data_IF_590054907710
#
_entry.id   IF_590054907710
#
_cell.length_a   1.000
_cell.length_b   1.000
_cell.length_c   1.000
_cell.angle_alpha   90.00
_cell.angle_beta   90.00
_cell.angle_gamma   90.00
#
_symmetry.space_group_name_H-M   'P 1'
#
loop_
_entity.id
_entity.type
_entity.pdbx_description
1 polymer ?
#
# COMPACT_ATOMS: atom_id res chain seq x y z
N UNK A 1 19.00 12.58 -2.18
CA UNK A 1 18.37 12.81 -3.58
C UNK A 1 16.97 13.00 -4.13
N UNK A 2 16.88 13.53 -5.40
CA UNK A 2 15.55 13.39 -6.27
C UNK A 2 15.16 11.97 -6.21
N UNK A 3 13.84 11.40 -6.04
CA UNK A 3 13.39 10.12 -6.45
C UNK A 3 12.25 10.15 -7.17
N UNK A 4 12.45 10.11 -8.09
CA UNK A 4 11.26 10.01 -10.12
C UNK A 4 11.00 8.65 -10.42
N UNK A 5 9.49 8.71 -10.27
CA UNK A 5 8.92 7.84 -10.76
C UNK A 5 8.81 7.78 -12.14
N UNK A 6 9.28 6.69 -12.63
CA UNK A 6 8.99 6.59 -14.48
C UNK A 6 7.76 5.67 -14.86
N UNK A 7 7.16 5.90 -15.75
CA UNK A 7 6.13 4.78 -16.16
C UNK A 7 6.64 4.30 -17.65
N UNK A 8 6.92 2.59 -18.04
CA UNK A 8 7.33 2.94 -19.67
C UNK A 8 5.88 2.32 -20.18
N UNK A 9 5.52 2.82 -21.22
CA UNK A 9 4.25 3.14 -21.57
C UNK A 9 4.66 2.53 -23.06
N UNK A 10 3.57 1.54 -23.34
CA UNK A 10 3.78 0.28 -24.42
C UNK A 10 3.96 1.24 -26.00
N UNK A 11 4.97 1.21 -26.45
CA UNK A 11 5.26 1.48 -28.25
C UNK A 11 5.50 3.19 -27.68
N UNK A 12 5.55 3.64 -26.40
CA UNK A 12 6.21 4.91 -26.28
C UNK A 12 7.66 5.34 -25.65
N UNK A 13 8.18 4.05 -24.79
CA UNK A 13 8.38 4.15 -23.88
C UNK A 13 8.71 4.74 -22.23
N UNK A 14 9.66 5.98 -22.10
CA UNK A 14 9.18 6.78 -20.50
C UNK A 14 9.01 7.48 -20.41
N UNK A 15 7.61 7.46 -19.70
CA UNK A 15 7.73 8.78 -19.38
C UNK A 15 6.99 9.39 -18.15
N UNK A 16 7.60 10.70 -17.31
CA UNK A 16 7.49 11.03 -16.00
C UNK A 16 6.02 10.53 -15.38
N UNK A 17 5.72 10.12 -14.21
CA UNK A 17 4.59 10.09 -13.18
C UNK A 17 3.32 11.23 -13.47
N UNK A 18 3.89 12.59 -13.43
CA UNK A 18 3.12 13.76 -13.93
C UNK A 18 2.24 13.11 -15.22
N UNK A 19 2.67 13.19 -16.09
CA UNK A 19 3.02 13.11 -17.80
C UNK A 19 1.33 12.14 -17.60
N UNK A 20 1.61 10.40 -17.41
CA UNK A 20 1.21 9.66 -17.01
C UNK A 20 -0.57 10.12 -16.65
N UNK A 21 -0.44 11.06 -15.18
CA UNK A 21 -1.62 10.85 -13.96
C UNK A 21 -1.97 11.94 -14.88
N UNK A 22 -1.79 13.52 -15.08
CA UNK A 22 -2.06 14.32 -14.96
C UNK A 22 -2.53 14.57 -16.54
N UNK A 23 -1.63 14.52 -17.20
CA UNK A 23 -1.71 15.05 -18.86
C UNK A 23 -2.68 14.26 -19.53
N UNK A 24 -2.04 12.35 -19.22
CA UNK A 24 -2.97 11.43 -20.26
C UNK A 24 -3.70 11.16 -19.06
N UNK A 25 -4.16 11.32 -18.10
CA UNK A 25 -5.59 11.32 -17.38
C UNK A 25 -5.28 9.36 -17.08
N UNK A 26 -3.76 9.43 -16.99
CA UNK A 26 -3.86 7.71 -16.96
C UNK A 26 -4.49 6.47 -17.89
N UNK A 27 -4.50 6.83 -18.89
CA UNK A 27 -5.46 5.73 -19.67
C UNK A 27 -4.22 6.12 -20.97
N UNK A 28 -3.32 5.02 -20.58
CA UNK A 28 -2.71 4.82 -21.59
C UNK A 28 -1.81 3.01 -20.61
N UNK A 29 -1.77 2.17 -21.17
CA UNK A 29 -1.25 0.83 -20.69
C UNK A 29 -0.03 0.94 -20.64
N UNK A 30 0.68 0.77 -19.41
CA UNK A 30 2.21 0.39 -18.78
C UNK A 30 2.55 -0.79 -18.42
N UNK A 31 3.81 -0.98 -18.96
CA UNK A 31 4.93 -2.30 -18.98
C UNK A 31 5.54 -2.74 -17.78
N UNK A 32 6.16 -1.09 -17.64
CA UNK A 32 7.29 -1.27 -15.90
C UNK A 32 6.75 0.31 -15.02
N UNK A 33 7.09 0.01 -14.05
CA UNK A 33 7.47 1.61 -12.53
C UNK A 33 8.66 0.79 -12.44
N UNK A 34 9.90 2.13 -12.73
CA UNK A 34 10.86 2.65 -11.99
C UNK A 34 11.20 3.85 -11.07
N UNK A 35 11.90 3.67 -10.15
CA UNK A 35 11.80 4.72 -9.38
C UNK A 35 14.06 5.27 -9.69
N UNK A 36 14.06 6.46 -10.22
CA UNK A 36 15.14 7.18 -10.45
C UNK A 36 15.66 7.78 -9.46
N UNK A 37 16.45 7.41 -8.75
CA UNK A 37 17.43 7.95 -8.15
C UNK A 37 16.89 7.71 -6.79
N UNK A 38 16.22 6.28 -6.74
CA UNK A 38 15.86 6.00 -5.49
C UNK A 38 17.31 5.12 -5.02
N UNK A 39 17.96 4.43 -5.49
CA UNK A 39 19.15 3.78 -5.16
C UNK A 39 20.30 4.62 -4.33
N UNK A 40 19.90 6.11 -4.92
CA UNK A 40 21.41 7.16 -4.34
C UNK A 40 20.82 7.98 -3.32
N UNK A 41 19.40 7.54 -2.94
CA UNK A 41 18.60 8.66 -1.95
C UNK A 41 18.70 7.88 -0.60
N UNK A 42 18.43 8.90 0.58
CA UNK A 42 18.67 8.47 2.15
C UNK A 42 17.53 9.05 2.46
N UNK A 43 16.45 8.11 3.42
CA UNK A 43 16.05 8.32 4.62
C UNK A 43 15.94 9.94 4.74
N UNK A 44 15.14 11.04 5.09
CA UNK A 44 15.02 12.74 5.76
C UNK A 44 15.46 11.74 7.18
N UNK A 45 16.08 12.91 7.66
CA UNK A 45 16.55 12.55 9.21
C UNK A 45 15.75 12.72 9.81
N UNK A 46 15.64 11.85 10.62
CA UNK A 46 14.41 10.75 11.75
C UNK A 46 13.83 9.87 11.68
N UNK A 47 13.78 9.78 9.80
CA UNK A 47 11.97 8.75 9.11
C UNK A 47 12.88 7.18 10.03
N UNK A 48 14.08 7.02 10.17
CA UNK A 48 14.07 5.44 10.25
C UNK A 48 14.04 5.43 11.86
N UNK A 49 14.30 6.19 12.60
CA UNK A 49 14.39 6.26 13.95
C UNK A 49 12.39 6.30 14.30
N UNK A 50 11.50 6.93 13.62
CA UNK A 50 10.35 6.99 13.92
C UNK A 50 9.95 5.78 13.41
N UNK A 51 10.04 4.45 12.32
CA UNK A 51 9.61 3.26 11.77
C UNK A 51 10.16 2.71 13.23
N UNK A 52 11.45 2.73 14.05
CA UNK A 52 12.05 1.79 14.85
C UNK A 52 10.75 2.11 15.82
N UNK A 53 10.94 3.32 16.55
CA UNK A 53 10.36 3.77 17.69
C UNK A 53 8.61 3.57 17.73
N UNK A 54 8.37 3.51 16.91
CA UNK A 54 6.70 3.20 16.98
C UNK A 54 6.20 2.00 17.15
N UNK A 55 5.22 2.39 18.37
CA UNK A 55 4.39 1.08 18.57
C UNK A 55 3.43 0.91 17.75
N UNK A 56 3.01 1.42 16.70
CA UNK A 56 2.34 1.13 15.79
C UNK A 56 2.32 2.11 14.81
N UNK A 57 2.57 1.20 13.29
CA UNK A 57 2.88 1.71 11.74
C UNK A 57 1.73 1.42 10.99
N UNK A 58 1.01 2.32 10.31
CA UNK A 58 -0.34 2.39 9.55
C UNK A 58 0.07 2.45 7.98
N UNK A 59 0.00 1.95 7.24
CA UNK A 59 0.11 2.43 5.44
C UNK A 59 -0.83 2.59 5.48
N UNK A 60 -1.65 3.86 5.56
CA UNK A 60 -2.23 4.60 4.58
C UNK A 60 -2.83 3.85 3.26
N UNK A 61 -4.19 3.93 2.44
CA UNK A 61 -5.12 3.20 1.44
C UNK A 61 -4.49 4.16 0.60
N UNK A 62 -3.25 3.80 0.11
CA UNK A 62 -2.57 4.60 -1.29
C UNK A 62 -2.57 3.70 -2.21
N UNK A 63 -1.88 4.05 -3.66
CA UNK A 63 -1.45 2.85 -4.86
C UNK A 63 -0.31 2.29 -4.35
N UNK A 64 -0.09 1.29 -4.21
CA UNK A 64 0.89 0.24 -3.87
C UNK A 64 2.23 0.90 -5.01
N UNK A 65 1.83 0.86 -5.83
CA UNK A 65 3.35 0.67 -6.75
C UNK A 65 3.51 2.25 -7.04
N UNK A 66 2.99 3.40 -7.28
CA UNK A 66 3.44 4.64 -7.03
C UNK A 66 3.48 5.51 -6.03
N UNK A 67 2.27 4.81 -5.01
CA UNK A 67 2.58 6.02 -3.55
C UNK A 67 3.72 5.53 -2.69
N UNK A 68 3.29 4.24 -2.47
CA UNK A 68 3.90 3.57 -1.42
C UNK A 68 5.83 2.42 -2.09
N UNK A 69 5.36 2.57 -3.49
CA UNK A 69 6.49 1.73 -4.10
C UNK A 69 7.87 2.74 -3.78
N UNK A 70 7.74 4.13 -4.30
CA UNK A 70 8.89 5.01 -4.39
C UNK A 70 9.61 5.34 -2.68
N UNK A 71 8.74 5.33 -1.89
CA UNK A 71 9.11 4.99 -0.52
C UNK A 71 9.45 3.73 -0.04
N UNK A 72 9.27 2.60 -0.25
CA UNK A 72 9.87 1.01 -0.08
C UNK A 72 11.16 1.11 -1.47
N UNK A 73 11.90 1.80 -1.69
CA UNK A 73 12.19 1.76 -2.84
C UNK A 73 13.72 2.32 -2.43
N UNK A 74 13.25 3.43 -1.40
CA UNK A 74 14.79 4.31 -0.35
C UNK A 74 15.71 3.06 0.06
N UNK A 75 16.60 3.34 0.70
CA UNK A 75 17.09 2.08 1.14
C UNK A 75 17.35 2.13 2.73
N UNK A 76 17.21 1.13 3.41
CA UNK A 76 16.49 1.65 4.75
C UNK A 76 14.95 1.31 5.31
N UNK A 77 14.19 2.13 4.16
CA UNK A 77 12.76 2.04 4.83
C UNK A 77 12.01 0.80 5.04
N UNK A 78 12.78 -0.49 3.90
CA UNK A 78 12.02 -1.89 3.63
C UNK A 78 12.11 -2.26 4.71
N UNK A 79 13.48 -2.33 4.80
CA UNK A 79 14.20 -3.02 5.59
C UNK A 79 13.66 -2.62 7.53
N UNK A 80 13.08 -2.03 7.67
CA UNK A 80 12.75 -1.27 9.03
C UNK A 80 11.09 -1.97 8.99
N UNK A 81 10.81 -1.42 8.06
CA UNK A 81 8.94 -2.09 7.99
C UNK A 81 9.57 -3.18 8.24
N UNK A 82 10.25 -4.48 7.34
CA UNK A 82 10.49 -5.99 7.92
C UNK A 82 10.54 -5.88 9.23
N UNK A 83 11.56 -5.52 9.75
CA UNK A 83 11.68 -5.86 11.54
C UNK A 83 10.93 -5.40 12.09
N UNK A 84 10.30 -4.09 12.07
CA UNK A 84 8.77 -3.89 12.48
C UNK A 84 7.32 -4.69 12.29
N UNK A 85 7.98 -5.40 11.51
CA UNK A 85 6.51 -6.13 10.94
C UNK A 85 4.98 -6.31 11.76
N UNK A 86 5.70 -6.96 12.96
CA UNK A 86 4.14 -7.37 14.17
C UNK A 86 3.54 -5.64 14.32
N UNK A 87 4.48 -4.71 13.90
CA UNK A 87 3.72 -3.26 14.17
C UNK A 87 3.52 -2.67 12.94
N UNK A 88 3.47 -3.68 11.97
CA UNK A 88 2.69 -2.98 10.48
C UNK A 88 1.46 -3.09 10.00
N UNK A 89 0.69 -2.57 10.50
CA UNK A 89 -0.73 -2.96 9.23
C UNK A 89 -1.04 -1.38 7.87
N UNK A 90 -1.60 -2.46 7.17
CA UNK A 90 -2.02 -1.76 6.25
C UNK A 90 -3.19 -1.64 5.71
N UNK A 91 -3.52 -0.53 4.99
CA UNK A 91 -4.94 -0.30 4.54
C UNK A 91 -5.72 -0.68 3.21
N UNK A 92 -6.08 -1.70 2.79
CA UNK A 92 -6.50 -1.53 1.31
C UNK A 92 -6.89 -0.60 0.74
N UNK A 93 -5.96 -0.09 -0.60
CA UNK A 93 -7.10 0.75 -1.70
C UNK A 93 -8.07 0.56 -2.26
N UNK A 94 -8.15 -1.07 -2.43
CA UNK A 94 -9.07 -1.64 -3.25
C UNK A 94 -10.36 -2.39 -2.29
N UNK A 95 -11.38 -1.76 -3.07
CA UNK A 95 -12.28 -2.22 -2.42
C UNK A 95 -13.63 -3.16 -3.11
N UNK A 96 -13.89 -3.92 -3.40
CA UNK A 96 -14.81 -4.83 -4.27
C UNK A 96 -14.17 -5.29 -5.40
N UNK A 97 -12.78 -5.17 -5.90
CA UNK A 97 -12.05 -5.04 -6.68
C UNK A 97 -11.72 -3.70 -7.67
N UNK A 98 -12.40 -2.97 -7.20
CA UNK A 98 -11.99 -1.47 -7.48
C UNK A 98 -10.93 -0.67 -6.70
N UNK A 99 -10.54 0.23 -7.22
CA UNK A 99 -9.93 1.36 -6.45
C UNK A 99 -10.97 2.45 -6.40
N UNK A 100 -11.67 3.17 -5.29
CA UNK A 100 -12.11 4.00 -4.84
C UNK A 100 -12.03 5.31 -5.95
N UNK A 101 -10.53 5.72 -6.09
CA UNK A 101 -10.02 6.54 -6.79
C UNK A 101 -8.82 6.06 -7.32
N UNK A 102 -8.09 7.05 -8.63
CA UNK A 102 -7.04 6.88 -9.50
C UNK A 102 -6.81 5.08 -10.12
N UNK A 103 -5.79 4.91 -10.59
CA UNK A 103 -5.49 3.71 -11.82
C UNK A 103 -5.22 2.13 -10.95
N UNK A 104 -5.26 2.12 -9.60
CA UNK A 104 -3.98 1.57 -8.56
C UNK A 104 -4.66 -0.37 -9.08
N UNK A 105 -5.87 -0.19 -9.36
CA UNK A 105 -6.27 -1.41 -9.72
C UNK A 105 -5.69 -2.21 -11.30
N UNK A 106 -5.99 -1.13 -12.20
CA UNK A 106 -5.71 -1.38 -13.40
C UNK A 106 -4.05 -1.62 -13.24
N UNK A 107 -3.22 -0.45 -12.62
CA UNK A 107 -1.58 -0.70 -12.68
C UNK A 107 -1.34 -2.11 -12.25
N UNK A 108 -1.82 -2.78 -11.22
CA UNK A 108 -1.85 -3.70 -10.73
C UNK A 108 -2.27 -4.96 -11.90
N UNK A 109 -3.13 -4.80 -12.51
CA UNK A 109 -3.29 -5.70 -13.69
C UNK A 109 -2.27 -5.94 -14.33
N UNK A 110 -1.73 -4.61 -15.11
CA UNK A 110 -0.89 -4.06 -16.23
C UNK A 110 0.44 -4.39 -15.90
N UNK A 111 0.75 -4.43 -14.49
CA UNK A 111 1.92 -5.20 -14.05
C UNK A 111 2.04 -6.56 -13.37
N UNK A 112 0.95 -7.49 -13.90
CA UNK A 112 1.19 -8.74 -13.64
C UNK A 112 0.44 -9.04 -12.09
N UNK A 113 -0.12 -8.05 -11.35
CA UNK A 113 -0.57 -8.58 -9.84
C UNK A 113 -2.10 -8.80 -10.19
N UNK A 114 -2.71 -9.43 -9.60
CA UNK A 114 -3.95 -9.37 -9.19
C UNK A 114 -4.29 -8.32 -8.69
N UNK A 115 -5.58 -7.20 -9.49
CA UNK A 115 -6.15 -6.38 -9.50
C UNK A 115 -7.72 -6.09 -7.98
N UNK A 116 -6.72 -6.83 -6.95
CA UNK A 116 -8.21 -6.95 -5.80
C UNK A 116 -7.02 -6.42 -4.51
N UNK A 117 -7.86 -6.65 -3.74
CA UNK A 117 -7.45 -6.66 -2.08
C UNK A 117 -6.44 -7.92 -1.97
N UNK A 118 -6.57 -8.85 -2.38
CA UNK A 118 -5.48 -10.25 -2.32
C UNK A 118 -3.98 -9.69 -2.95
N UNK A 119 -4.49 -9.08 -4.14
CA UNK A 119 -2.96 -8.94 -4.79
C UNK A 119 -2.32 -7.80 -3.82
N UNK A 120 -2.76 -6.61 -3.17
CA UNK A 120 -2.66 -5.72 -2.20
C UNK A 120 -1.61 -6.27 -0.90
N UNK A 121 -2.46 -7.62 -0.49
CA UNK A 121 -1.90 -8.37 0.44
C UNK A 121 -0.65 -9.07 0.16
N UNK A 122 -0.65 -9.78 -1.11
CA UNK A 122 0.82 -10.16 -1.40
C UNK A 122 1.47 -9.06 -1.80
N UNK A 123 1.89 -8.00 -2.32
CA UNK A 123 2.59 -6.75 -2.18
C UNK A 123 3.21 -6.49 -0.56
N UNK A 124 2.56 -6.72 0.39
CA UNK A 124 2.61 -6.31 1.75
C UNK A 124 2.91 -7.57 2.34
N UNK A 125 2.57 -8.76 2.69
CA UNK A 125 2.83 -9.84 3.47
C UNK A 125 4.40 -9.66 4.21
N UNK A 126 5.22 -9.22 3.23
CA UNK A 126 6.76 -9.41 3.99
C UNK A 126 6.73 -8.34 5.13
N UNK A 127 6.42 -7.38 4.81
CA UNK A 127 6.12 -5.71 5.91
C UNK A 127 5.73 -5.63 6.44
N UNK A 128 4.24 -6.43 6.36
CA UNK A 128 3.04 -5.88 7.32
C UNK A 128 2.50 -7.44 8.12
N UNK A 129 1.85 -7.16 9.55
CA UNK A 129 1.44 -8.36 9.73
C UNK A 129 -0.22 -8.35 9.65
N UNK A 130 -1.07 -6.86 9.10
CA UNK A 130 -2.35 -7.41 8.99
C UNK A 130 -2.65 -6.33 8.33
N UNK A 131 -3.81 -6.61 7.25
CA UNK A 131 -4.37 -5.77 6.33
C UNK A 131 -5.71 -5.48 6.52
N UNK A 132 -6.35 -4.20 6.52
CA UNK A 132 -7.33 -3.93 7.24
C UNK A 132 -8.16 -3.74 5.43
N UNK A 133 -9.16 -4.67 5.61
CA UNK A 133 -10.02 -4.80 4.37
C UNK A 133 -11.29 -4.35 4.30
N UNK A 134 -12.10 -4.15 3.55
CA UNK A 134 -13.31 -3.54 3.06
C UNK A 134 -14.25 -4.76 3.55
N UNK A 135 -16.03 -4.79 3.94
CA UNK A 135 -16.64 -5.65 4.27
C UNK A 135 -17.07 -6.09 2.99
N UNK A 136 -16.81 -5.22 1.84
CA UNK A 136 -17.73 -5.68 0.31
C UNK A 136 -16.51 -7.19 -0.04
N UNK A 137 -15.00 -6.96 0.80
CA UNK A 137 -14.05 -8.08 0.37
C UNK A 137 -13.56 -9.00 1.39
N UNK A 138 -14.47 -9.06 2.47
CA UNK A 138 -14.69 -10.03 3.68
C UNK A 138 -14.27 -11.33 2.97
N UNK A 139 -15.08 -11.69 2.03
CA UNK A 139 -14.63 -13.19 0.99
C UNK A 139 -13.52 -13.77 0.99
N UNK A 140 -12.46 -12.36 0.74
CA UNK A 140 -10.99 -13.17 0.45
C UNK A 140 -10.11 -12.96 1.89
N UNK A 141 -10.78 -13.12 3.29
CA UNK A 141 -9.99 -12.62 4.46
C UNK A 141 -9.37 -14.29 4.60
N UNK A 142 -9.93 -15.81 4.12
CA UNK A 142 -9.35 -16.57 4.00
C UNK A 142 -8.16 -17.36 3.00
N UNK A 143 -7.91 -16.35 2.09
CA UNK A 143 -7.32 -16.18 0.80
C UNK A 143 -5.88 -15.52 1.45
N UNK A 144 -6.05 -14.62 2.46
CA UNK A 144 -4.92 -13.45 2.12
C UNK A 144 -4.44 -13.87 3.90
N UNK A 145 -5.20 -14.90 4.60
CA UNK A 145 -4.46 -15.19 5.81
C UNK A 145 -3.63 -16.76 5.28
N UNK A 146 -3.96 -16.86 4.14
CA UNK A 146 -2.86 -18.38 3.88
C UNK A 146 -1.09 -17.37 3.38
N UNK A 147 -1.34 -15.68 3.16
CA UNK A 147 -0.33 -15.46 2.63
C UNK A 147 0.59 -15.15 4.09
N UNK A 148 0.05 -15.73 5.13
CA UNK A 148 0.90 -14.70 6.75
C UNK A 148 0.67 -13.76 7.06
N UNK A 149 -0.54 -13.10 6.98
CA UNK A 149 -1.23 -11.62 7.02
C UNK A 149 -2.53 -11.67 7.00
N UNK A 150 -2.57 -10.68 8.82
CA UNK A 150 -4.24 -10.95 8.86
C UNK A 150 -5.10 -9.88 8.61
N UNK A 151 -6.15 -10.51 7.81
CA UNK A 151 -7.10 -9.68 7.33
C UNK A 151 -8.19 -9.61 8.16
N UNK A 152 -7.95 -7.97 8.28
CA UNK A 152 -9.16 -7.44 9.39
C UNK A 152 -10.58 -6.77 8.39
N UNK A 153 -11.45 -7.24 8.95
CA UNK A 153 -12.78 -6.58 8.17
C UNK A 153 -13.35 -5.41 8.80
N UNK A 154 -13.37 -4.30 8.13
CA UNK A 154 -13.52 -3.36 8.42
C UNK A 154 -14.54 -2.49 7.67
N UNK A 155 -15.37 -1.27 8.02
CA UNK A 155 -15.67 -0.22 6.73
C UNK A 155 -14.82 0.79 6.80
N UNK A 156 -13.93 0.35 5.30
CA UNK A 156 -12.91 1.33 5.02
C UNK A 156 -13.14 2.69 4.29
N UNK A 157 -14.26 3.26 3.99
CA UNK A 157 -14.41 4.20 3.33
C UNK A 157 -15.18 5.16 3.71
N UNK A 158 -13.91 5.79 3.98
CA UNK A 158 -13.68 7.26 4.62
C UNK A 158 -14.57 8.36 3.78
N UNK A 159 -15.81 8.47 3.78
CA UNK A 159 -16.09 9.27 3.53
C UNK A 159 -16.62 10.65 4.23
N UNK A 160 -15.98 10.70 5.55
CA UNK A 160 -16.39 11.98 6.22
C UNK A 160 -15.10 11.58 7.43
N UNK A 161 -14.63 12.94 8.68
CA UNK A 161 -13.90 12.27 9.32
C UNK A 161 -13.60 11.38 10.50
N UNK A 162 -15.38 11.49 10.92
CA UNK A 162 -15.89 10.34 11.64
C UNK A 162 -15.80 9.02 11.15
N UNK A 163 -15.98 8.73 9.94
CA UNK A 163 -15.16 7.04 9.18
C UNK A 163 -14.04 7.12 9.02
N UNK A 164 -12.81 8.26 8.61
CA UNK A 164 -11.84 8.26 8.55
C UNK A 164 -11.38 7.80 10.39
N UNK A 165 -11.40 8.34 11.07
CA UNK A 165 -11.06 8.26 12.61
C UNK A 165 -11.69 6.61 13.07
N UNK A 166 -12.96 6.05 12.32
CA UNK A 166 -12.95 4.76 12.66
C UNK A 166 -11.89 3.52 11.94
N UNK A 167 -12.16 4.22 10.85
CA UNK A 167 -10.62 3.40 10.26
C UNK A 167 -9.40 3.24 11.13
N UNK A 168 -8.98 4.70 10.98
CA UNK A 168 -7.64 4.38 11.98
C UNK A 168 -7.92 3.89 13.15
N UNK A 169 -8.65 3.97 14.09
CA UNK A 169 -8.88 3.25 15.19
C UNK A 169 -8.92 1.73 14.91
N UNK A 170 -9.69 1.09 13.59
CA UNK A 170 -9.68 -0.25 13.90
C UNK A 170 -8.20 -0.64 12.97
N UNK A 171 -7.31 0.46 12.39
CA UNK A 171 -6.50 0.07 12.16
C UNK A 171 -4.88 -0.17 13.49
N UNK A 172 -5.17 0.30 14.16
CA UNK A 172 -4.57 0.36 15.61
C UNK A 172 -4.91 -0.72 16.17
N UNK A 173 -6.56 -1.14 16.37
CA UNK A 173 -6.68 -2.48 16.87
C UNK A 173 -6.14 -3.49 16.68
N UNK A 174 -6.00 -3.41 14.73
CA UNK A 174 -5.62 -4.60 13.80
C UNK A 174 -4.18 -4.85 14.90
N UNK A 175 -3.23 -4.17 15.58
CA UNK A 175 -1.97 -4.45 15.77
C UNK A 175 -2.15 -4.85 16.87
N UNK A 176 -2.65 -4.61 18.12
CA UNK A 176 -3.31 -4.97 19.75
C UNK A 176 -4.45 -5.39 19.52
N UNK A 177 -4.97 -6.57 19.07
CA UNK A 177 -6.56 -7.04 19.40
C UNK A 177 -7.21 -6.62 20.71
N UNK A 178 -7.73 -6.30 21.17
CA UNK A 178 -8.38 -6.49 22.52
C UNK A 178 -8.58 -8.01 22.93
N UNK A 179 -7.77 -8.11 23.94
CA UNK A 179 -7.91 -9.34 24.89
C UNK A 179 -9.41 -9.95 24.66
N UNK A 180 -9.23 -10.72 23.81
CA UNK A 180 -10.94 -11.54 23.87
C UNK A 180 -10.82 -12.73 25.46
N UNK A 181 -11.62 -11.80 26.22
CA UNK A 181 -12.04 -12.82 26.90
C UNK A 181 -12.52 -14.29 26.81
N UNK A 182 -11.70 -15.29 27.33
CA UNK A 182 -12.01 -16.50 27.62
C UNK A 182 -13.22 -16.74 28.03
#
# INVERSE_FOLDING_TARGET
HPVRTRLTVEGEGDIDFQDYFVARQHDVAINAVRFDGASDATPAPGVLAAINEASHIVIAPSNPIVSIGPLLAIPGIRDALLQNRERVVAVSPIIGGLALKGPAARMLSELGHEPSTFGVAALYQSFSSALLIDTADKHLSPKISNLDIRAVVANTVMSDISKAAQVALSAINAINPPLTEA
#
